data_IF_631979211722
#
_entry.id   IF_631979211722
#
_cell.length_a   1.000
_cell.length_b   1.000
_cell.length_c   1.000
_cell.angle_alpha   90.00
_cell.angle_beta   90.00
_cell.angle_gamma   90.00
#
_symmetry.space_group_name_H-M   'P 1'
#
loop_
_entity.id
_entity.type
_entity.pdbx_description
1 polymer ?
#
# COMPACT_ATOMS: atom_id res chain seq x y z
N UNK A 1 -11.46 20.15 0.22
CA UNK A 1 -9.91 20.94 -0.49
C UNK A 1 -9.31 21.69 0.80
N UNK A 2 -8.29 21.82 1.12
CA UNK A 2 -7.61 22.42 1.73
C UNK A 2 -7.42 24.13 0.95
N UNK A 3 -8.26 25.44 1.88
CA UNK A 3 -7.84 26.43 0.77
C UNK A 3 -6.42 26.99 0.79
N UNK A 4 -5.42 26.62 2.19
CA UNK A 4 -4.16 27.31 2.41
C UNK A 4 -3.37 25.49 2.86
N UNK A 5 -2.26 26.11 2.28
CA UNK A 5 -0.95 24.88 2.57
C UNK A 5 -0.25 25.75 3.34
N UNK A 6 -0.02 24.93 4.43
CA UNK A 6 1.42 25.66 5.58
C UNK A 6 2.67 24.30 5.51
N UNK A 7 3.77 25.23 5.22
CA UNK A 7 4.98 24.58 5.54
C UNK A 7 5.80 25.00 6.26
N UNK A 8 6.28 24.12 7.23
CA UNK A 8 7.61 24.81 8.23
C UNK A 8 8.96 25.80 7.43
N UNK A 9 8.99 24.90 6.49
CA UNK A 9 10.16 25.82 5.75
C UNK A 9 9.98 26.53 5.17
N UNK A 10 9.06 26.14 3.83
CA UNK A 10 8.87 26.45 2.63
C UNK A 10 7.49 27.89 2.81
N UNK A 11 6.84 28.14 4.28
CA UNK A 11 5.82 28.99 3.88
C UNK A 11 4.53 28.31 3.74
N UNK A 12 3.85 29.52 2.96
CA UNK A 12 1.83 28.98 2.78
C UNK A 12 2.11 29.03 1.13
N UNK A 13 1.29 28.42 0.78
CA UNK A 13 0.51 27.99 -0.73
C UNK A 13 -1.05 28.58 -0.57
N UNK A 14 -1.57 29.20 -1.08
CA UNK A 14 -2.48 29.72 -1.22
C UNK A 14 -3.56 29.49 -2.64
N UNK A 15 -4.81 28.91 -2.37
CA UNK A 15 -5.43 28.46 -3.45
C UNK A 15 -6.64 30.09 -3.79
N UNK A 16 -6.63 30.59 -4.74
CA UNK A 16 -7.29 31.88 -4.92
C UNK A 16 -8.67 31.29 -5.34
N UNK A 17 -9.47 32.21 -4.84
CA UNK A 17 -10.95 31.63 -5.86
C UNK A 17 -11.16 33.14 -6.53
N UNK A 18 -11.67 33.13 -8.13
CA UNK A 18 -11.79 34.68 -8.22
C UNK A 18 -13.50 35.06 -7.99
N UNK A 19 -13.36 36.53 -7.72
CA UNK A 19 -14.73 37.43 -6.76
C UNK A 19 -15.69 37.00 -8.07
N UNK A 20 -16.05 37.14 -9.82
CA UNK A 20 -16.38 36.43 -10.68
C UNK A 20 -16.04 35.31 -11.46
N UNK A 21 -16.72 34.75 -11.83
CA UNK A 21 -16.65 33.36 -11.98
C UNK A 21 -16.35 31.98 -11.30
N UNK A 22 -16.59 30.67 -12.08
CA UNK A 22 -16.55 29.29 -11.41
C UNK A 22 -15.30 28.78 -11.42
N UNK A 23 -14.78 28.25 -10.10
CA UNK A 23 -13.47 27.70 -10.09
C UNK A 23 -12.46 28.18 -8.94
N UNK A 24 -11.52 28.08 -8.56
CA UNK A 24 -10.63 28.08 -7.59
C UNK A 24 -9.29 27.75 -8.46
N UNK A 25 -8.18 28.12 -8.81
CA UNK A 25 -6.89 27.90 -8.79
C UNK A 25 -6.04 28.26 -8.11
N UNK A 26 -4.61 27.01 -8.21
CA UNK A 26 -3.57 27.00 -7.38
C UNK A 26 -2.60 28.02 -7.89
N UNK A 27 -2.17 28.77 -6.91
CA UNK A 27 -1.15 29.20 -7.42
C UNK A 27 0.30 28.84 -7.42
N UNK A 28 1.21 28.88 -7.66
CA UNK A 28 2.17 28.25 -8.32
C UNK A 28 2.85 27.63 -6.55
N UNK A 29 2.62 28.91 -5.44
CA UNK A 29 3.63 27.98 -4.54
C UNK A 29 2.39 27.10 -3.91
N UNK A 30 0.98 27.65 -4.20
CA UNK A 30 0.28 26.00 -3.45
C UNK A 30 0.79 25.04 -4.21
N UNK A 31 1.09 24.67 -5.60
CA UNK A 31 1.13 23.81 -5.95
C UNK A 31 2.97 22.87 -5.88
N UNK A 32 3.95 23.74 -5.46
CA UNK A 32 5.15 23.58 -5.08
C UNK A 32 4.94 22.69 -3.76
N UNK A 33 4.08 23.09 -2.65
CA UNK A 33 4.07 22.85 -1.51
C UNK A 33 3.00 21.86 -1.24
N UNK A 34 1.68 21.59 -2.41
CA UNK A 34 1.46 20.40 -2.70
C UNK A 34 2.25 18.76 -2.75
N UNK A 35 3.31 18.99 -3.80
CA UNK A 35 4.32 18.42 -4.47
C UNK A 35 5.08 18.24 -2.83
N UNK A 36 5.85 18.93 -2.18
CA UNK A 36 6.45 18.75 -1.07
C UNK A 36 5.97 17.73 0.04
N UNK A 37 4.48 18.37 -0.12
CA UNK A 37 3.49 17.57 1.49
C UNK A 37 3.42 16.06 0.72
N UNK A 38 3.09 15.96 -0.75
CA UNK A 38 2.93 14.86 -1.34
C UNK A 38 4.34 13.89 -1.04
N UNK A 39 5.83 14.70 -1.30
CA UNK A 39 7.08 13.46 -1.11
C UNK A 39 6.90 13.39 -0.05
N UNK A 40 7.13 14.10 1.13
CA UNK A 40 6.99 13.62 2.60
C UNK A 40 6.15 12.36 2.90
N UNK A 41 4.63 12.93 2.52
CA UNK A 41 4.30 11.69 2.64
C UNK A 41 4.13 10.21 2.48
N UNK A 42 4.73 10.16 1.28
CA UNK A 42 5.01 8.92 0.54
C UNK A 42 6.37 8.44 1.29
N UNK A 43 7.69 9.27 1.75
CA UNK A 43 8.53 8.89 2.47
C UNK A 43 7.97 8.22 3.79
N UNK A 44 7.43 8.84 4.74
CA UNK A 44 6.56 8.18 5.53
C UNK A 44 5.58 7.07 5.64
N UNK A 45 5.14 6.98 4.65
CA UNK A 45 4.36 5.88 4.44
C UNK A 45 5.05 4.55 3.78
N UNK A 46 6.63 5.14 3.56
CA UNK A 46 7.75 3.88 2.82
C UNK A 46 8.13 3.34 4.26
N UNK A 47 8.55 4.35 5.13
CA UNK A 47 9.08 4.38 6.65
C UNK A 47 7.64 2.95 7.05
N UNK A 48 6.72 3.42 7.17
CA UNK A 48 5.74 2.51 7.88
C UNK A 48 5.59 0.89 7.30
N UNK A 49 6.00 1.05 5.65
CA UNK A 49 6.10 -0.20 5.08
C UNK A 49 7.25 -0.90 6.04
N UNK A 50 8.01 -0.66 5.59
CA UNK A 50 9.65 -0.96 6.40
C UNK A 50 9.28 -1.54 7.99
N UNK A 51 8.50 -0.75 8.25
CA UNK A 51 8.28 -1.42 9.72
C UNK A 51 7.43 -2.29 9.83
N UNK A 52 6.33 -2.37 9.32
CA UNK A 52 5.49 -3.41 9.25
C UNK A 52 5.90 -4.57 8.56
N UNK A 53 6.83 -4.75 7.43
CA UNK A 53 7.50 -5.98 6.99
C UNK A 53 8.35 -6.39 7.76
N UNK A 54 9.07 -5.50 8.67
CA UNK A 54 10.16 -5.56 9.61
C UNK A 54 9.71 -6.49 10.72
N UNK A 55 8.63 -6.75 11.03
CA UNK A 55 8.10 -6.65 12.33
C UNK A 55 7.77 -8.29 12.33
N UNK A 56 7.44 -9.18 11.33
CA UNK A 56 7.50 -10.65 11.58
C UNK A 56 8.62 -11.03 11.72
N UNK A 57 8.80 -12.20 12.53
CA UNK A 57 9.57 -12.58 12.96
C UNK A 57 9.93 -14.18 12.32
N UNK A 58 8.44 -15.15 12.18
CA UNK A 58 8.81 -16.37 11.52
C UNK A 58 8.18 -16.33 9.74
N UNK A 59 7.00 -15.20 9.77
CA UNK A 59 6.36 -15.65 8.19
C UNK A 59 5.77 -14.69 8.37
N UNK A 60 5.73 -14.17 7.05
CA UNK A 60 4.89 -12.86 6.75
C UNK A 60 4.02 -13.20 5.60
N UNK A 61 2.64 -13.22 5.59
CA UNK A 61 1.67 -13.15 4.55
C UNK A 61 1.04 -11.84 3.87
N UNK A 62 1.92 -11.20 2.97
CA UNK A 62 0.77 -10.10 2.42
C UNK A 62 -0.34 -10.63 1.28
N UNK A 63 -1.39 -10.14 0.92
CA UNK A 63 -2.57 -10.34 0.11
C UNK A 63 -2.54 -8.71 -0.16
N UNK A 64 -2.40 -8.73 -1.69
CA UNK A 64 -2.49 -7.50 -2.33
C UNK A 64 -3.47 -7.41 -3.63
N UNK A 65 -4.54 -6.63 -3.73
CA UNK A 65 -5.62 -6.49 -4.98
C UNK A 65 -4.63 -5.95 -5.93
N UNK A 66 -4.95 -7.25 -7.16
CA UNK A 66 -4.28 -7.07 -8.57
C UNK A 66 -4.49 -6.00 -9.21
N UNK A 67 -5.87 -5.36 -9.08
CA UNK A 67 -6.31 -4.32 -9.55
C UNK A 67 -6.76 -4.06 -11.13
N UNK A 68 -6.21 -5.12 -11.73
CA UNK A 68 -6.35 -4.95 -13.09
C UNK A 68 -7.51 -4.92 -13.43
N UNK A 69 -7.79 -4.11 -14.52
CA UNK A 69 -9.00 -3.51 -15.29
C UNK A 69 -8.90 -3.52 -16.50
N UNK A 70 -10.17 -3.44 -17.27
CA UNK A 70 -10.60 -3.73 -18.76
C UNK A 70 -9.25 -2.55 -19.66
N UNK A 71 -8.86 -1.53 -18.50
CA UNK A 71 -8.14 -0.09 -19.48
C UNK A 71 -7.15 0.27 -19.13
N UNK A 72 -6.85 -0.55 -17.78
CA UNK A 72 -5.65 -0.11 -17.18
C UNK A 72 -4.54 -1.85 -16.92
N UNK A 73 -3.75 -2.08 -17.00
CA UNK A 73 -2.90 -3.01 -15.95
C UNK A 73 -1.98 -2.38 -15.55
N UNK A 74 -1.91 -2.56 -13.80
CA UNK A 74 -0.54 -2.00 -13.48
C UNK A 74 0.44 -2.63 -13.17
N UNK A 75 0.49 -3.99 -13.72
CA UNK A 75 1.79 -4.62 -14.22
C UNK A 75 2.69 -4.00 -15.52
N UNK A 76 1.60 -3.80 -16.67
CA UNK A 76 2.62 -3.67 -17.39
C UNK A 76 2.96 -2.02 -17.26
N UNK A 77 2.56 -1.19 -16.71
CA UNK A 77 3.18 -0.06 -16.70
C UNK A 77 4.30 0.31 -15.59
N UNK A 78 3.91 -0.62 -14.50
CA UNK A 78 5.14 -0.79 -13.56
C UNK A 78 6.22 -1.39 -14.44
N UNK A 79 6.12 -2.51 -15.32
CA UNK A 79 7.25 -3.19 -15.90
C UNK A 79 7.92 -2.02 -17.42
N UNK A 80 6.72 -1.36 -18.11
CA UNK A 80 7.80 -0.71 -18.42
C UNK A 80 8.86 0.46 -17.95
N UNK A 81 8.35 1.13 -16.71
CA UNK A 81 9.10 1.65 -16.02
C UNK A 81 10.25 1.07 -15.55
N UNK A 82 10.58 0.02 -15.54
CA UNK A 82 11.23 -0.99 -14.45
C UNK A 82 12.21 -1.01 -15.62
N UNK A 83 11.78 -1.70 -17.19
CA UNK A 83 12.68 -1.78 -18.23
C UNK A 83 13.57 -0.22 -18.65
N UNK A 84 12.49 0.69 -18.41
CA UNK A 84 13.29 2.14 -18.77
C UNK A 84 14.81 2.52 -17.61
N UNK A 85 14.53 1.61 -16.49
CA UNK A 85 16.02 2.28 -15.62
C UNK A 85 14.71 2.91 -14.64
N UNK A 86 13.68 3.25 -15.37
CA UNK A 86 12.95 4.15 -14.25
C UNK A 86 12.58 4.04 -12.73
N UNK A 87 12.62 2.66 -12.10
CA UNK A 87 12.89 2.53 -11.13
C UNK A 87 12.16 3.79 -10.11
N UNK A 88 13.27 4.49 -9.71
CA UNK A 88 12.93 5.39 -8.90
C UNK A 88 11.82 6.25 -9.10
N UNK A 89 11.42 6.64 -10.26
CA UNK A 89 10.34 7.14 -10.76
C UNK A 89 9.10 6.99 -10.46
N UNK A 90 9.29 5.39 -10.63
CA UNK A 90 7.98 4.39 -10.31
C UNK A 90 7.33 4.64 -9.11
N UNK A 91 8.73 4.31 -7.69
CA UNK A 91 8.29 4.72 -6.65
C UNK A 91 8.18 5.71 -5.95
N UNK A 92 8.60 7.11 -6.93
CA UNK A 92 7.82 8.13 -6.56
C UNK A 92 6.49 8.69 -7.06
N UNK A 93 6.29 8.33 -8.05
CA UNK A 93 4.69 8.20 -8.00
C UNK A 93 4.03 7.21 -7.56
N UNK A 94 4.39 6.15 -6.73
CA UNK A 94 3.46 5.25 -6.19
C UNK A 94 2.41 6.34 -5.28
N UNK A 95 1.10 5.65 -5.24
CA UNK A 95 0.00 5.87 -4.47
C UNK A 95 -0.61 5.49 -3.39
N UNK A 96 0.21 4.30 -2.94
CA UNK A 96 -0.46 3.13 -2.22
C UNK A 96 0.95 2.53 -2.08
N UNK A 97 0.97 0.82 -0.49
CA UNK A 97 1.58 0.12 -0.42
C UNK A 97 1.78 -1.07 -1.89
N UNK A 98 0.73 -1.33 -2.34
CA UNK A 98 0.73 -2.15 -3.32
C UNK A 98 1.69 -1.79 -4.31
N UNK A 99 1.64 -0.61 -4.98
CA UNK A 99 2.63 -0.32 -6.42
C UNK A 99 3.77 -0.27 -6.00
N UNK A 100 4.43 -0.15 -4.61
CA UNK A 100 5.82 -0.57 -4.23
C UNK A 100 6.34 -1.81 -4.08
N UNK A 101 4.95 -2.74 -3.98
CA UNK A 101 5.38 -4.22 -3.70
C UNK A 101 5.16 -4.95 -5.14
N UNK A 102 4.25 -4.37 -5.95
CA UNK A 102 4.10 -4.64 -7.02
C UNK A 102 5.18 -4.13 -8.24
N UNK A 103 6.30 -3.07 -7.84
CA UNK A 103 7.17 -2.95 -7.81
C UNK A 103 8.57 -3.67 -8.02
N UNK A 104 8.48 -3.90 -6.88
CA UNK A 104 9.68 -4.88 -5.64
C UNK A 104 9.71 -6.56 -6.56
N UNK A 105 7.76 -7.21 -6.30
CA UNK A 105 7.97 -8.42 -7.08
C UNK A 105 8.13 -8.73 -8.44
N UNK A 106 7.88 -7.58 -9.41
CA UNK A 106 7.84 -7.98 -10.76
C UNK A 106 9.83 -7.72 -10.88
N UNK A 107 11.04 -7.69 -10.35
CA UNK A 107 12.16 -7.73 -10.27
C UNK A 107 12.19 -8.75 -9.55
N UNK A 108 11.76 -9.39 -8.37
CA UNK A 108 12.57 -10.60 -7.74
C UNK A 108 12.07 -11.80 -8.99
N UNK A 109 13.29 -12.34 -8.71
CA UNK A 109 13.55 -13.95 -9.46
C UNK A 109 12.07 -15.17 -9.00
N UNK A 110 11.76 -14.75 -8.01
CA UNK A 110 10.18 -15.71 -7.77
C UNK A 110 8.84 -14.85 -8.10
N UNK A 111 9.00 -13.35 -9.23
CA UNK A 111 7.73 -13.24 -9.73
C UNK A 111 7.32 -13.37 -11.08
N UNK A 112 7.74 -14.33 -11.61
CA UNK A 112 7.26 -15.10 -12.94
C UNK A 112 5.80 -14.89 -12.84
N UNK A 113 5.27 -15.60 -11.81
CA UNK A 113 3.65 -15.11 -12.03
C UNK A 113 3.01 -13.48 -12.42
N UNK A 114 3.49 -12.75 -11.49
CA UNK A 114 3.45 -11.15 -12.40
C UNK A 114 3.82 -10.85 -13.17
N UNK A 115 4.94 -11.20 -13.77
CA UNK A 115 5.31 -10.85 -14.70
C UNK A 115 4.47 -11.70 -15.99
N UNK A 116 3.78 -12.45 -15.71
CA UNK A 116 2.89 -13.32 -17.06
C UNK A 116 1.65 -12.39 -16.82
N UNK A 117 1.25 -11.37 -15.86
CA UNK A 117 0.02 -10.55 -16.21
C UNK A 117 0.69 -9.18 -16.77
N UNK A 118 1.98 -8.96 -16.92
CA UNK A 118 2.43 -7.69 -17.63
C UNK A 118 3.31 -7.95 -18.82
N UNK A 119 2.46 -8.97 -19.31
CA UNK A 119 2.50 -9.44 -20.87
C UNK A 119 4.30 -9.77 -21.51
N UNK A 120 4.47 -10.30 -20.48
CA UNK A 120 5.87 -11.42 -20.31
C UNK A 120 6.72 -10.49 -20.54
N UNK A 121 6.89 -9.12 -19.93
CA UNK A 121 7.94 -8.11 -20.61
C UNK A 121 9.13 -8.81 -19.74
N UNK A 122 10.36 -9.07 -20.43
CA UNK A 122 11.71 -9.43 -20.14
C UNK A 122 12.22 -8.23 -19.45
N UNK A 123 11.67 -8.45 -17.56
CA UNK A 123 12.72 -7.59 -17.03
C UNK A 123 14.00 -8.01 -16.22
N UNK A 124 14.96 -6.98 -15.64
CA UNK A 124 15.82 -7.75 -15.07
C UNK A 124 16.09 -7.98 -14.16
N UNK A 125 16.25 -9.44 -13.37
CA UNK A 125 16.42 -10.08 -11.89
C UNK A 125 16.92 -8.94 -10.98
N UNK A 126 16.45 -8.73 -9.99
CA UNK A 126 17.39 -8.72 -8.90
C UNK A 126 17.98 -9.88 -7.85
N UNK A 127 18.88 -9.86 -7.88
CA UNK A 127 19.24 -11.56 -6.83
C UNK A 127 19.42 -10.63 -5.28
N UNK A 128 18.23 -10.63 -4.65
CA UNK A 128 18.01 -10.81 -3.63
C UNK A 128 18.89 -11.85 -2.14
N UNK A 129 19.14 -12.86 -2.84
CA UNK A 129 19.24 -13.95 -2.07
C UNK A 129 18.00 -14.36 -1.20
N UNK A 130 16.79 -13.92 -1.29
CA UNK A 130 15.55 -14.42 -0.61
C UNK A 130 14.47 -14.71 -1.64
N UNK A 131 13.78 -15.88 -0.74
CA UNK A 131 12.58 -16.93 -1.48
C UNK A 131 11.25 -15.99 -1.13
N UNK A 132 10.59 -16.17 -2.15
CA UNK A 132 9.12 -15.45 -1.85
C UNK A 132 8.47 -16.54 -2.37
N UNK A 133 6.86 -17.16 -1.96
CA UNK A 133 5.94 -17.52 -2.57
C UNK A 133 4.79 -17.17 -2.72
N UNK A 134 4.86 -16.81 -3.99
CA UNK A 134 3.86 -16.12 -4.69
C UNK A 134 2.68 -16.85 -5.22
N UNK A 135 1.56 -16.52 -4.93
CA UNK A 135 0.40 -17.08 -5.44
C UNK A 135 -0.55 -16.21 -5.97
N UNK A 136 -1.23 -16.15 -7.33
CA UNK A 136 -2.08 -15.39 -7.62
C UNK A 136 -3.81 -15.99 -8.09
N UNK A 137 -4.66 -15.92 -7.52
CA UNK A 137 -5.97 -16.25 -7.61
C UNK A 137 -6.70 -14.91 -7.97
N UNK A 138 -7.82 -15.94 -9.11
CA UNK A 138 -8.45 -14.88 -9.90
C UNK A 138 -9.67 -14.71 -9.81
N UNK A 139 -10.20 -15.88 -8.70
CA UNK A 139 -11.42 -15.94 -7.85
C UNK A 139 -11.44 -16.60 -6.37
N UNK A 140 -12.53 -16.24 -5.76
CA UNK A 140 -12.30 -17.16 -4.24
C UNK A 140 -12.39 -18.16 -4.34
N UNK A 141 -11.20 -19.19 -3.76
CA UNK A 141 -11.37 -20.44 -3.37
C UNK A 141 -13.16 -21.14 -3.66
N UNK A 142 -13.28 -22.20 -3.98
CA UNK A 142 -14.63 -23.14 -4.07
C UNK A 142 -15.00 -23.01 -2.80
N UNK A 143 -16.22 -22.75 -2.21
CA UNK A 143 -16.64 -22.75 -0.64
C UNK A 143 -16.34 -21.95 0.75
N UNK A 144 -15.59 -21.06 -0.23
CA UNK A 144 -15.83 -19.46 0.71
C UNK A 144 -16.64 -19.03 0.56
N UNK A 145 -17.65 -18.93 1.16
CA UNK A 145 -18.67 -17.75 1.05
C UNK A 145 -18.50 -16.52 1.37
N UNK A 146 -18.75 -15.99 1.04
CA UNK A 146 -18.66 -14.24 1.40
C UNK A 146 -19.13 -14.16 2.95
N UNK A 147 -18.58 -13.39 3.76
CA UNK A 147 -19.31 -13.31 5.10
C UNK A 147 -20.22 -12.43 4.81
N UNK A 148 -21.79 -13.49 5.02
CA UNK A 148 -22.70 -13.12 5.67
C UNK A 148 -22.78 -11.29 5.83
N UNK A 149 -23.19 -10.82 5.36
CA UNK A 149 -23.74 -9.55 5.90
C UNK A 149 -24.53 -9.25 7.38
N UNK A 150 -25.27 -10.02 7.28
CA UNK A 150 -26.12 -10.28 8.32
C UNK A 150 -25.27 -10.91 9.89
N UNK A 151 -24.07 -11.44 9.45
CA UNK A 151 -22.99 -12.17 10.64
C UNK A 151 -22.66 -11.03 11.87
N UNK A 152 -22.12 -9.54 11.20
CA UNK A 152 -21.86 -8.21 12.21
C UNK A 152 -22.61 -8.69 13.42
N UNK A 153 -23.37 -9.13 13.52
CA UNK A 153 -24.32 -9.37 15.50
C UNK A 153 -24.47 -10.50 16.04
N UNK A 154 -23.85 -11.34 15.37
CA UNK A 154 -23.14 -13.15 16.45
C UNK A 154 -22.84 -12.29 17.88
N UNK A 155 -23.64 -12.41 19.08
CA UNK A 155 -22.93 -12.29 20.26
C UNK A 155 -22.29 -12.95 20.65
N UNK A 156 -20.50 -12.05 20.94
CA UNK A 156 -19.72 -13.36 21.65
C UNK A 156 -19.62 -14.57 22.69
N UNK A 157 -21.04 -14.03 23.23
CA UNK A 157 -22.00 -15.28 23.68
C UNK A 157 -21.57 -16.52 23.28
N UNK A 158 -21.66 -16.40 21.65
CA UNK A 158 -21.53 -18.19 21.39
C UNK A 158 -20.42 -18.60 20.89
N UNK A 159 -19.18 -17.95 21.01
CA UNK A 159 -17.42 -18.35 20.91
C UNK A 159 -17.60 -19.37 22.05
N UNK A 160 -16.66 -20.11 21.41
CA UNK A 160 -16.01 -21.81 22.02
C UNK A 160 -15.71 -20.68 23.21
N UNK A 161 -15.90 -21.40 24.50
CA UNK A 161 -15.58 -20.87 25.70
C UNK A 161 -13.93 -20.67 25.95
N UNK A 162 -13.33 -22.06 25.39
CA UNK A 162 -11.98 -21.89 25.16
C UNK A 162 -11.14 -20.72 24.28
N UNK A 163 -11.70 -20.82 23.08
CA UNK A 163 -11.30 -19.46 22.05
C UNK A 163 -11.42 -18.12 23.14
N UNK A 164 -12.64 -17.78 23.79
CA UNK A 164 -12.99 -16.81 24.49
C UNK A 164 -11.99 -16.42 25.23
N UNK A 165 -11.38 -17.76 26.34
CA UNK A 165 -10.59 -17.67 27.53
C UNK A 165 -9.02 -17.05 26.96
N UNK A 166 -8.54 -18.10 25.95
CA UNK A 166 -7.40 -17.73 25.52
C UNK A 166 -7.26 -16.16 24.75
N UNK A 167 -7.94 -15.59 24.17
CA UNK A 167 -8.33 -13.97 23.63
C UNK A 167 -8.25 -13.09 24.64
N UNK A 168 -9.11 -13.63 26.04
CA UNK A 168 -8.91 -12.81 27.00
C UNK A 168 -7.65 -12.82 28.09
N UNK A 169 -7.06 -14.34 27.68
CA UNK A 169 -5.55 -13.51 28.21
C UNK A 169 -4.79 -12.87 27.91
N UNK A 170 -4.99 -13.07 26.21
CA UNK A 170 -4.01 -12.69 25.45
C UNK A 170 -4.65 -11.34 25.31
N UNK A 171 -5.28 -10.30 25.54
CA UNK A 171 -6.08 -8.96 25.86
C UNK A 171 -5.23 -8.30 27.27
N UNK A 172 -5.13 -10.01 28.67
CA UNK A 172 -5.17 -9.06 29.91
C UNK A 172 -3.29 -9.06 29.72
N UNK A 173 -2.62 -8.96 28.32
CA UNK A 173 -0.95 -8.92 29.07
C UNK A 173 -1.10 -7.56 28.71
N UNK A 174 -0.37 -6.81 29.86
CA UNK A 174 0.03 -5.67 29.81
C UNK A 174 1.44 -6.00 29.57
N UNK A 175 1.96 -4.69 28.64
CA UNK A 175 3.15 -3.90 28.39
C UNK A 175 3.91 -4.10 30.00
N UNK A 176 4.43 -4.42 30.24
CA UNK A 176 5.58 -4.12 31.74
C UNK A 176 5.95 -2.95 31.32
N UNK A 177 5.28 -2.01 32.13
CA UNK A 177 5.77 -0.61 32.24
C UNK A 177 7.33 -0.23 33.06
N UNK A 178 7.97 -1.01 32.71
CA UNK A 178 9.07 -1.14 32.85
C UNK A 178 9.81 0.16 32.63
N UNK A 179 10.35 0.80 34.23
CA UNK A 179 11.51 1.29 34.47
C UNK A 179 12.15 2.18 33.05
N UNK A 180 11.73 3.37 32.89
CA UNK A 180 12.17 4.47 32.09
C UNK A 180 12.94 5.44 33.53
#
# INVERSE_FOLDING_TARGET
RQPVLLHRIYGAGLRLRPEEGEGAYKTAAYTALSNVHAAEMRSEQMRLLYVALTRAQDKLILTVPLGIGKTSNPFTRAAAFLEAGAGQTLCRQANSFADWLRAALLVHPNGGPLRRLAEDLELPFADTGSTITLTVQQALPEGVEPPDPELEERPLAQADPALTEALRQGFAWQYPAAEL
#
